data_IF_407651934183
#
_entry.id   IF_407651934183
#
_cell.length_a   1.000
_cell.length_b   1.000
_cell.length_c   1.000
_cell.angle_alpha   90.00
_cell.angle_beta   90.00
_cell.angle_gamma   90.00
#
_symmetry.space_group_name_H-M   'P 1'
#
loop_
_entity.id
_entity.type
_entity.pdbx_description
1 polymer ?
#
# COMPACT_ATOMS: atom_id res chain seq x y z
N UNK A 1 10.37 29.80 -14.74
CA UNK A 1 10.92 29.09 -13.93
C UNK A 1 9.83 29.60 -12.23
N UNK A 2 9.16 28.60 -12.30
CA UNK A 2 7.74 29.00 -11.45
C UNK A 2 8.36 28.54 -9.98
N UNK A 3 8.27 29.53 -9.16
CA UNK A 3 8.57 29.56 -7.95
C UNK A 3 7.79 29.04 -6.95
N UNK A 4 8.08 27.63 -6.43
CA UNK A 4 7.47 26.53 -5.79
C UNK A 4 7.71 27.26 -4.77
N UNK A 5 6.53 27.61 -4.13
CA UNK A 5 6.39 28.11 -2.95
C UNK A 5 6.39 26.73 -1.82
N UNK A 6 7.39 27.15 -0.59
CA UNK A 6 7.85 25.62 0.14
C UNK A 6 6.21 25.58 0.84
N UNK A 7 5.24 26.14 1.56
CA UNK A 7 4.20 25.83 1.94
C UNK A 7 3.80 24.63 1.38
N UNK A 8 3.29 24.60 0.21
CA UNK A 8 2.78 23.80 -0.59
C UNK A 8 3.08 22.20 -0.50
N UNK A 9 4.39 21.86 -0.33
CA UNK A 9 5.17 21.05 0.60
C UNK A 9 4.79 20.44 1.26
N UNK A 10 4.83 20.78 2.63
CA UNK A 10 4.05 20.57 3.80
C UNK A 10 2.67 20.39 3.58
N UNK A 11 2.04 20.62 3.33
CA UNK A 11 0.22 20.38 2.90
C UNK A 11 0.23 19.31 2.03
N UNK A 12 1.05 19.03 1.25
CA UNK A 12 1.12 17.81 0.29
C UNK A 12 1.71 16.50 1.33
N UNK A 13 2.50 16.74 2.03
CA UNK A 13 3.16 15.38 2.80
C UNK A 13 2.02 15.19 3.53
N UNK A 14 1.47 16.16 4.61
CA UNK A 14 0.32 15.75 5.16
C UNK A 14 -0.70 15.00 4.81
N UNK A 15 -1.13 15.40 3.36
CA UNK A 15 -1.69 14.65 2.99
C UNK A 15 -1.70 12.83 2.43
N UNK A 16 -0.04 12.85 2.07
CA UNK A 16 0.10 11.63 1.90
C UNK A 16 0.35 10.77 2.82
N UNK A 17 0.59 11.41 4.59
CA UNK A 17 0.82 10.78 5.75
C UNK A 17 -0.82 10.05 6.47
N UNK A 18 -1.61 11.03 6.15
CA UNK A 18 -3.62 10.92 6.34
C UNK A 18 -4.02 9.83 5.45
N UNK A 19 -3.28 9.95 3.91
CA UNK A 19 -4.29 9.11 3.11
C UNK A 19 -3.53 7.59 3.67
N UNK A 20 -1.96 7.24 3.37
CA UNK A 20 -1.36 6.03 4.21
C UNK A 20 -1.94 5.55 5.49
N UNK A 21 -2.42 6.23 6.42
CA UNK A 21 -3.14 5.93 7.49
C UNK A 21 -4.19 4.98 7.33
N UNK A 22 -5.07 6.20 6.35
CA UNK A 22 -6.41 5.38 6.65
C UNK A 22 -6.59 3.90 5.43
N UNK A 23 -5.21 4.15 4.68
CA UNK A 23 -5.46 2.85 3.70
C UNK A 23 -4.70 1.55 4.46
N UNK A 24 -4.35 1.81 5.62
CA UNK A 24 -3.15 0.80 6.33
C UNK A 24 -4.22 0.24 7.18
N UNK A 25 -5.26 1.23 7.93
CA UNK A 25 -6.35 0.85 8.57
C UNK A 25 -7.43 -0.20 7.89
N UNK A 26 -7.74 0.31 6.95
CA UNK A 26 -8.84 -0.35 6.37
C UNK A 26 -8.02 -1.79 5.29
N UNK A 27 -6.52 -1.89 4.89
CA UNK A 27 -5.66 -2.97 5.28
C UNK A 27 -5.83 -3.80 6.01
N UNK A 28 -5.58 -3.38 7.65
CA UNK A 28 -5.72 -4.71 8.61
C UNK A 28 -6.78 -4.49 9.13
N UNK A 29 -8.21 -4.06 8.89
CA UNK A 29 -9.48 -4.58 9.16
C UNK A 29 -9.78 -5.56 8.37
N UNK A 30 -9.29 -5.63 7.04
CA UNK A 30 -9.78 -6.55 5.69
C UNK A 30 -9.32 -7.72 6.16
N UNK A 31 -7.45 -7.31 6.35
CA UNK A 31 -6.82 -8.92 6.67
C UNK A 31 -7.46 -9.72 7.54
N UNK A 32 -7.78 -8.85 9.11
CA UNK A 32 -8.36 -9.76 9.91
C UNK A 32 -9.79 -10.18 9.49
N UNK A 33 -10.54 -9.55 8.85
CA UNK A 33 -12.04 -10.41 8.42
C UNK A 33 -12.01 -11.25 7.07
N UNK A 34 -11.05 -11.37 6.57
CA UNK A 34 -10.81 -12.16 4.96
C UNK A 34 -10.70 -13.65 5.81
N UNK A 35 -10.96 -14.78 4.85
CA UNK A 35 -11.68 -16.31 5.32
C UNK A 35 -10.73 -16.71 4.60
N UNK A 36 -10.54 -16.09 3.17
CA UNK A 36 -9.67 -17.01 1.91
C UNK A 36 -8.18 -16.51 1.77
N UNK A 37 -7.19 -16.98 1.69
CA UNK A 37 -5.76 -16.83 1.56
C UNK A 37 -5.92 -15.24 0.91
N UNK A 38 -6.09 -15.78 -0.38
CA UNK A 38 -5.89 -15.08 -1.79
C UNK A 38 -7.04 -13.97 -1.62
N UNK A 39 -8.02 -13.63 -0.59
CA UNK A 39 -8.73 -12.40 -0.32
C UNK A 39 -7.14 -11.59 0.78
N UNK A 40 -7.26 -12.33 1.68
CA UNK A 40 -6.26 -12.12 2.97
C UNK A 40 -4.54 -11.04 2.20
N UNK A 41 -3.55 -11.99 0.93
CA UNK A 41 -2.63 -11.09 0.02
C UNK A 41 -3.59 -10.17 -0.48
N UNK A 42 -4.77 -9.97 -1.08
CA UNK A 42 -4.88 -8.85 -1.63
C UNK A 42 -5.31 -7.38 -0.73
N UNK A 43 -5.64 -7.85 0.37
CA UNK A 43 -5.86 -6.89 1.18
C UNK A 43 -4.46 -6.19 1.68
N UNK A 44 -3.28 -7.76 2.19
CA UNK A 44 -1.90 -7.27 2.34
C UNK A 44 -0.87 -6.20 1.62
N UNK A 45 -1.38 -6.59 -0.04
CA UNK A 45 -0.80 -5.47 -0.73
C UNK A 45 -1.01 -3.91 -0.72
N UNK A 46 -2.70 -3.59 -0.52
CA UNK A 46 -3.15 -2.56 -0.07
C UNK A 46 -2.59 -1.74 1.35
N UNK A 47 -1.89 -2.80 2.35
CA UNK A 47 -1.43 -2.46 3.46
C UNK A 47 0.07 -1.86 2.97
N UNK A 48 0.81 -2.79 2.21
CA UNK A 48 2.23 -3.02 1.80
C UNK A 48 1.93 -1.46 0.95
N UNK A 49 1.12 -1.42 0.58
CA UNK A 49 1.24 -0.21 -0.99
C UNK A 49 0.77 1.11 0.21
N UNK A 50 0.02 1.19 1.40
CA UNK A 50 0.15 2.79 2.20
C UNK A 50 1.09 2.38 3.05
N UNK A 51 2.14 1.78 3.38
CA UNK A 51 3.41 2.10 4.02
C UNK A 51 4.52 2.25 2.90
N UNK A 52 4.38 1.88 1.75
CA UNK A 52 5.68 2.39 0.55
C UNK A 52 4.92 4.03 0.60
N UNK A 53 3.82 4.11 0.31
CA UNK A 53 3.73 5.30 0.39
C UNK A 53 4.19 6.39 1.58
N UNK A 54 4.09 5.86 2.88
CA UNK A 54 4.23 6.80 4.18
C UNK A 54 6.25 6.85 3.99
N UNK A 55 6.40 5.56 3.71
CA UNK A 55 7.95 5.22 3.37
C UNK A 55 8.49 6.03 2.56
N UNK A 56 8.68 7.59 2.18
CA UNK A 56 9.60 8.24 0.96
C UNK A 56 10.43 7.36 0.07
N UNK A 57 11.06 6.65 0.87
CA UNK A 57 12.23 5.88 0.07
C UNK A 57 12.40 4.56 -0.11
N UNK A 58 11.19 3.79 0.16
CA UNK A 58 10.65 2.33 0.43
C UNK A 58 10.92 1.72 -0.71
N UNK A 59 11.98 1.92 -1.92
CA UNK A 59 12.16 1.48 -3.10
C UNK A 59 12.15 -0.07 -2.94
N UNK A 60 13.10 -1.28 -1.94
CA UNK A 60 13.14 -1.95 -1.71
C UNK A 60 11.93 -2.76 -1.02
N UNK A 61 11.22 -1.93 -0.47
CA UNK A 61 9.58 -2.76 0.08
C UNK A 61 8.63 -2.46 -1.27
N UNK A 62 8.83 -1.39 -1.64
CA UNK A 62 7.96 -1.77 -3.15
C UNK A 62 8.00 -2.90 -4.19
N UNK A 63 9.50 -3.24 -4.10
CA UNK A 63 10.00 -4.69 -5.27
C UNK A 63 9.26 -5.36 -4.23
N UNK A 64 9.21 -5.61 -2.67
CA UNK A 64 8.29 -6.97 -2.45
C UNK A 64 7.30 -6.94 -2.11
N UNK A 65 6.21 -5.69 -2.35
CA UNK A 65 4.93 -5.72 -2.84
C UNK A 65 4.76 -6.32 -3.82
N UNK A 66 5.20 -5.69 -5.13
CA UNK A 66 5.21 -6.83 -6.33
C UNK A 66 5.51 -8.15 -5.96
N UNK A 67 6.61 -8.63 -5.42
CA UNK A 67 7.08 -10.10 -5.32
C UNK A 67 5.32 -10.79 -4.81
N UNK A 68 5.17 -10.18 -3.75
CA UNK A 68 3.73 -10.46 -3.23
C UNK A 68 2.08 -10.58 -4.04
N UNK A 69 2.48 -9.76 -4.83
CA UNK A 69 1.18 -9.58 -5.99
C UNK A 69 1.89 -10.51 -7.20
N UNK A 70 3.04 -11.10 -7.90
CA UNK A 70 3.30 -11.75 -8.46
C UNK A 70 3.20 -13.00 -8.00
N UNK A 71 3.30 -13.70 -6.75
CA UNK A 71 2.92 -14.65 -6.37
C UNK A 71 1.40 -15.16 -5.95
N UNK A 72 0.36 -14.09 -5.43
CA UNK A 72 -0.90 -14.11 -5.39
C UNK A 72 -1.28 -14.38 -6.96
N UNK A 73 -0.88 -13.20 -8.21
CA UNK A 73 -1.73 -13.78 -9.76
C UNK A 73 -1.34 -15.11 -9.84
N UNK A 74 -0.16 -16.11 -9.24
CA UNK A 74 0.08 -17.84 -9.69
C UNK A 74 -0.88 -18.30 -8.69
N UNK A 75 -1.37 -17.96 -7.49
CA UNK A 75 -2.64 -19.09 -6.96
C UNK A 75 -3.53 -18.72 -7.17
N UNK A 76 -3.86 -17.76 -7.55
CA UNK A 76 -5.44 -16.85 -7.74
C UNK A 76 -6.30 -17.95 -9.19
N UNK A 77 -5.49 -18.06 -9.80
CA UNK A 77 -6.35 -19.87 -10.90
C UNK A 77 -5.98 -20.65 -10.89
N UNK A 78 -5.07 -21.04 -9.78
CA UNK A 78 -4.77 -22.44 -9.07
C UNK A 78 -6.15 -22.90 -7.87
N UNK A 79 -6.81 -22.22 -7.39
CA UNK A 79 -7.99 -22.36 -6.50
C UNK A 79 -9.09 -22.33 -7.03
N UNK A 80 -9.79 -22.68 -8.42
CA UNK A 80 -10.61 -22.74 -9.26
C UNK A 80 -10.99 -23.57 -9.59
#
# INVERSE_FOLDING_TARGET
QEFVRPDYQEYLSNHALVLSAFLFSIGIYRLITSRNMVRALMYLELLLNAVNINLFKGNIFSIFVIAVAAAEAAFGPAIV
#
